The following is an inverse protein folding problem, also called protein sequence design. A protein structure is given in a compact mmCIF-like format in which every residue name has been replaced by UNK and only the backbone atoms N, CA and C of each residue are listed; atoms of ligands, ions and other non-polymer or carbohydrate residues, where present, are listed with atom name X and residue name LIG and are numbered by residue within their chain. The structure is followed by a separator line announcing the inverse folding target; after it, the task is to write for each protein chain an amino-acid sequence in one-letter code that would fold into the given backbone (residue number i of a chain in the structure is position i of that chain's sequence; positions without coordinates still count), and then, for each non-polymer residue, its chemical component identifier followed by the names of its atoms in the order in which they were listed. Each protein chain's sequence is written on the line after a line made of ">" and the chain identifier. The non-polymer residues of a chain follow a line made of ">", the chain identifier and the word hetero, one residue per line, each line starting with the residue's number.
data_IF_589921339781
#
_entry.id   IF_589921339781
#
_cell.length_a   1.000
_cell.length_b   1.000
_cell.length_c   1.000
_cell.angle_alpha   90.00
_cell.angle_beta   90.00
_cell.angle_gamma   90.00
#
_symmetry.space_group_name_H-M   'P 1'
#
loop_
_entity.id
_entity.type
_entity.pdbx_description
1 polymer ?
#
# COMPACT_ATOMS: atom_id res chain seq x y z
N UNK A 1 -18.93 7.17 -6.61
CA UNK A 1 -18.66 6.97 -7.86
C UNK A 1 -16.85 5.69 -8.35
N UNK A 2 -17.35 5.11 -9.44
CA UNK A 2 -15.72 3.79 -9.27
C UNK A 2 -14.62 4.80 -9.89
N UNK A 3 -13.66 4.66 -9.23
CA UNK A 3 -12.38 5.65 -9.52
C UNK A 3 -11.88 4.73 -10.89
N UNK A 4 -11.83 5.45 -11.96
CA UNK A 4 -11.37 4.80 -13.30
C UNK A 4 -10.05 4.48 -13.33
N UNK A 5 -10.31 2.84 -13.37
CA UNK A 5 -8.82 2.34 -12.64
C UNK A 5 -7.74 2.32 -14.42
N UNK A 6 -6.88 2.74 -14.12
CA UNK A 6 -5.94 2.56 -14.99
C UNK A 6 -6.19 1.28 -16.08
N UNK A 7 -5.76 1.44 -17.02
CA UNK A 7 -5.53 -0.02 -18.32
C UNK A 7 -4.13 -0.22 -17.87
N UNK A 8 -3.98 -1.47 -18.76
CA UNK A 8 -3.00 -1.89 -19.51
C UNK A 8 -2.12 -0.70 -20.38
N UNK A 9 -0.58 -0.65 -19.65
CA UNK A 9 -0.28 0.67 -21.11
C UNK A 9 -0.52 2.22 -20.88
N UNK A 10 -1.43 2.36 -19.83
CA UNK A 10 -1.33 3.83 -19.17
C UNK A 10 -0.26 4.38 -17.83
N UNK A 11 0.15 5.37 -18.08
CA UNK A 11 1.45 5.68 -17.40
C UNK A 11 0.48 5.83 -16.09
N UNK A 12 1.25 5.88 -14.81
CA UNK A 12 0.35 6.47 -13.76
C UNK A 12 1.71 7.74 -12.69
N UNK A 13 1.54 8.59 -13.37
CA UNK A 13 2.77 9.44 -12.52
C UNK A 13 2.28 9.22 -10.59
N UNK A 14 3.55 8.48 -10.30
CA UNK A 14 3.35 8.81 -8.79
C UNK A 14 3.83 9.47 -7.83
N UNK A 15 4.94 10.89 -8.48
CA UNK A 15 4.95 12.00 -7.62
C UNK A 15 4.61 12.82 -6.84
N UNK A 16 2.71 13.01 -7.46
CA UNK A 16 1.78 13.46 -6.93
C UNK A 16 1.25 12.47 -5.54
N UNK A 17 1.23 11.13 -5.92
CA UNK A 17 0.99 10.07 -4.61
C UNK A 17 1.92 10.36 -3.44
N UNK A 18 3.38 10.97 -4.23
CA UNK A 18 4.78 10.81 -3.05
C UNK A 18 4.73 11.98 -2.28
N UNK A 19 3.63 13.38 -2.57
CA UNK A 19 3.75 14.73 -1.93
C UNK A 19 3.36 14.80 -0.27
N UNK A 20 2.95 13.75 0.37
CA UNK A 20 2.90 13.32 1.69
C UNK A 20 1.64 14.02 1.94
N UNK A 21 0.78 14.78 1.12
CA UNK A 21 -0.56 15.17 1.32
C UNK A 21 -1.59 13.89 1.52
N UNK A 22 -1.81 13.77 2.80
CA UNK A 22 -3.16 12.89 3.05
C UNK A 22 -4.41 13.43 2.66
N UNK A 23 -4.84 14.16 1.69
CA UNK A 23 -5.86 14.93 1.27
C UNK A 23 -6.91 14.10 0.53
N UNK A 24 -6.07 13.48 -0.38
CA UNK A 24 -6.46 12.15 -1.48
C UNK A 24 -6.80 10.58 -0.69
N UNK A 25 -8.35 10.15 -0.75
CA UNK A 25 -8.39 9.23 -0.28
C UNK A 25 -7.67 7.81 -0.98
N UNK A 26 -7.47 6.76 -0.17
CA UNK A 26 -7.52 5.38 -0.50
C UNK A 26 -7.92 4.92 -1.59
N UNK A 27 -7.48 4.55 -2.90
CA UNK A 27 -7.84 4.41 -4.44
C UNK A 27 -7.36 2.85 -4.87
N UNK A 28 -7.62 2.29 -5.58
CA UNK A 28 -7.58 1.74 -6.18
C UNK A 28 -6.99 1.68 -7.57
N UNK A 29 -5.51 2.50 -7.83
CA UNK A 29 -4.81 2.12 -9.20
C UNK A 29 -5.27 1.22 -10.30
N UNK A 30 -4.80 0.41 -10.24
CA UNK A 30 -5.02 -0.80 -11.45
C UNK A 30 -5.73 -1.99 -10.80
N UNK A 31 -6.91 -2.49 -11.29
CA UNK A 31 -7.13 -4.22 -11.17
C UNK A 31 -7.46 -4.75 -12.35
N UNK A 32 -6.93 -5.87 -12.59
CA UNK A 32 -6.44 -7.21 -13.47
C UNK A 32 -7.16 -7.78 -12.78
N UNK A 33 -7.25 -9.26 -13.65
CA UNK A 33 -7.59 -10.47 -13.11
C UNK A 33 -6.48 -11.04 -12.51
N UNK A 34 -4.79 -10.79 -12.62
CA UNK A 34 -4.12 -11.22 -12.37
C UNK A 34 -3.28 -10.10 -10.88
N UNK A 35 -3.31 -9.01 -11.11
CA UNK A 35 -2.59 -7.56 -10.27
C UNK A 35 -3.46 -6.52 -9.83
N UNK A 36 -3.30 -6.48 -8.72
CA UNK A 36 -4.10 -5.09 -8.33
C UNK A 36 -2.80 -3.97 -7.68
N UNK A 37 -2.94 -2.59 -7.97
CA UNK A 37 -2.34 -1.85 -7.26
C UNK A 37 -3.14 -1.02 -6.44
N UNK A 38 -2.81 -0.53 -5.28
CA UNK A 38 -3.48 0.31 -4.44
C UNK A 38 -2.43 1.53 -3.68
N UNK A 39 -3.12 2.58 -4.07
CA UNK A 39 -2.77 3.74 -3.16
C UNK A 39 -3.34 3.81 -1.76
N UNK A 40 -3.09 3.74 -1.25
CA UNK A 40 -3.13 3.84 0.35
C UNK A 40 -2.73 5.12 1.36
N UNK A 41 -3.44 5.67 1.67
CA UNK A 41 -3.18 7.16 2.63
C UNK A 41 -4.01 6.53 3.77
N UNK A 42 -3.00 6.91 5.03
CA UNK A 42 -3.00 7.01 6.25
C UNK A 42 -2.55 8.40 7.06
N UNK A 43 -3.48 8.46 7.65
CA UNK A 43 -2.83 9.28 8.89
C UNK A 43 -2.64 9.21 9.38
N UNK A 44 -1.19 10.16 10.78
CA UNK A 44 -0.67 9.94 11.74
C UNK A 44 -1.55 9.13 12.77
N UNK A 45 -0.86 8.13 13.38
CA UNK A 45 -1.66 7.04 14.14
C UNK A 45 -3.04 6.43 13.80
N UNK A 46 -3.53 6.60 12.30
CA UNK A 46 -4.29 4.95 11.65
C UNK A 46 -3.06 4.42 11.66
N UNK A 47 -4.26 2.62 11.72
CA UNK A 47 -3.52 1.55 11.22
C UNK A 47 -4.54 0.84 10.35
N UNK A 48 -4.12 0.28 8.95
CA UNK A 48 -4.47 -0.85 9.11
C UNK A 48 -4.83 -2.14 9.77
N UNK A 49 -6.15 -2.36 10.24
CA UNK A 49 -5.58 -3.87 11.34
C UNK A 49 -4.60 -5.09 10.72
N UNK A 50 -4.73 -6.01 11.12
CA UNK A 50 -4.22 -6.85 11.38
C UNK A 50 -5.34 -7.51 9.97
N UNK A 51 -4.91 -8.56 8.94
CA UNK A 51 -4.94 -8.83 8.14
C UNK A 51 -4.30 -9.94 7.37
N UNK A 52 -4.68 -10.69 6.31
CA UNK A 52 -3.66 -11.31 4.97
C UNK A 52 -4.34 -10.91 3.74
N UNK A 53 -3.39 -11.32 2.87
CA UNK A 53 -4.14 -11.70 1.38
C UNK A 53 -3.67 -12.88 0.94
N UNK A 54 -4.36 -13.53 0.03
CA UNK A 54 -3.96 -14.75 -0.26
C UNK A 54 -2.71 -14.93 -1.35
N UNK A 55 -2.96 -13.75 -2.18
CA UNK A 55 -1.07 -13.71 -2.81
C UNK A 55 0.01 -12.52 -2.61
N UNK A 56 1.22 -12.48 -2.81
CA UNK A 56 2.02 -11.81 -2.61
C UNK A 56 2.29 -10.67 -2.61
N UNK A 57 2.89 -10.05 -1.78
CA UNK A 57 2.66 -8.31 -1.70
C UNK A 57 3.74 -7.75 -1.60
N UNK A 58 3.95 -6.95 -2.46
CA UNK A 58 5.05 -5.21 -1.78
C UNK A 58 4.17 -4.51 -1.64
N UNK A 59 4.97 -4.22 -0.19
CA UNK A 59 4.31 -2.63 0.41
C UNK A 59 5.76 -1.66 0.35
N UNK A 60 5.27 -0.50 -0.28
CA UNK A 60 6.41 0.53 -0.75
C UNK A 60 5.86 1.97 -0.02
N UNK A 61 6.08 2.39 0.77
CA UNK A 61 6.28 3.60 1.49
C UNK A 61 6.92 5.06 0.32
N UNK A 62 5.81 5.49 -0.19
CA UNK A 62 6.07 6.73 -1.03
C UNK A 62 6.28 7.40 -0.36
N UNK A 63 5.52 8.26 0.74
CA UNK A 63 6.23 9.40 1.27
C UNK A 63 5.35 9.34 3.51
N UNK A 64 5.95 10.13 4.03
CA UNK A 64 6.37 9.33 5.68
C UNK A 64 6.63 8.33 5.86
N UNK A 65 6.39 7.62 6.77
CA UNK A 65 6.87 6.46 7.56
C UNK A 65 5.50 5.77 8.58
N UNK A 66 5.70 4.49 7.88
CA UNK A 66 5.09 3.14 8.70
C UNK A 66 5.77 2.29 9.27
N UNK A 67 5.12 1.63 10.71
CA UNK A 67 5.66 0.64 11.47
C UNK A 67 4.45 -1.34 10.02
N UNK A 68 5.35 -1.42 9.68
CA UNK A 68 4.85 -3.04 9.49
C UNK A 68 4.74 -3.92 10.11
N UNK A 69 3.73 -4.33 11.03
CA UNK A 69 3.67 -5.49 12.03
C UNK A 69 3.23 -6.55 11.39
N UNK A 70 4.27 -7.99 11.54
CA UNK A 70 4.19 -9.20 11.27
C UNK A 70 4.38 -10.08 12.18
N UNK A 71 4.13 -11.50 12.36
CA UNK A 71 4.28 -12.29 13.75
C UNK A 71 5.46 -12.62 14.02
N UNK A 72 5.96 -11.80 15.21
CA UNK A 72 7.64 -12.24 15.83
C UNK A 72 8.41 -10.58 15.40
N UNK A 73 8.13 -10.03 14.40
CA UNK A 73 8.25 -8.75 13.77
C UNK A 73 7.97 -7.09 13.57
N UNK A 74 8.45 -6.16 13.83
CA UNK A 74 7.89 -5.25 13.57
C UNK A 74 9.39 -4.34 13.01
N UNK A 75 9.15 -3.93 11.47
CA UNK A 75 9.57 -2.90 10.49
C UNK A 75 9.69 -2.19 10.36
N UNK A 76 10.48 -0.68 10.58
CA UNK A 76 10.07 0.50 9.87
C UNK A 76 10.33 0.67 8.94
N UNK A 77 9.08 1.45 7.92
CA UNK A 77 9.36 1.41 6.55
C UNK A 77 9.21 3.14 6.33
N UNK A 78 10.33 3.58 6.00
CA UNK A 78 10.49 5.38 5.66
C UNK A 78 9.55 5.21 4.20
N UNK A 79 9.46 6.85 3.89
CA UNK A 79 9.64 6.90 2.18
C UNK A 79 10.78 6.41 1.17
N UNK A 80 10.65 5.94 0.25
CA UNK A 80 11.38 5.10 -0.91
C UNK A 80 11.72 4.35 -0.15
N UNK A 81 11.43 3.24 0.68
CA UNK A 81 11.72 2.04 0.91
C UNK A 81 10.72 1.48 0.56
N UNK A 82 10.90 -0.51 0.38
CA UNK A 82 9.43 -0.75 -0.22
C UNK A 82 10.29 -2.33 0.43
N UNK A 83 9.26 -3.30 1.10
CA UNK A 83 9.33 -4.82 1.06
C UNK A 83 8.60 -5.57 0.63
N UNK A 84 8.31 -7.06 0.78
CA UNK A 84 7.69 -7.97 0.36
C UNK A 84 6.97 -9.27 1.01
N UNK A 85 6.27 -9.01 1.21
CA UNK A 85 4.96 -10.51 1.61
C UNK A 85 4.72 -11.86 1.75
N UNK A 86 4.91 -12.24 1.95
CA UNK A 86 4.45 -13.83 1.34
C UNK A 86 2.75 -14.18 1.42
N UNK A 87 2.36 -14.59 0.45
CA UNK A 87 0.83 -14.67 0.35
C UNK A 87 0.31 -15.46 1.72
N UNK A 88 -0.76 -15.14 2.65
CA UNK A 88 -0.85 -15.77 3.94
C UNK A 88 -0.48 -14.95 4.73
N UNK A 89 0.64 -14.47 5.11
CA UNK A 89 0.83 -13.46 5.99
C UNK A 89 0.27 -12.56 6.60
N UNK A 90 -0.01 -13.33 7.78
CA UNK A 90 -0.50 -12.06 8.62
C UNK A 90 0.58 -10.59 8.82
N UNK A 91 -0.37 -9.43 8.56
CA UNK A 91 0.17 -8.18 9.10
C UNK A 91 -0.32 -6.74 9.30
N UNK A 92 -0.02 -5.96 9.90
CA UNK A 92 -0.88 -5.03 9.95
C UNK A 92 0.31 -3.85 9.60
N UNK A 93 -0.34 -2.67 9.44
CA UNK A 93 0.12 -1.58 8.63
C UNK A 93 -0.18 -0.11 10.41
N UNK A 94 0.94 0.14 11.02
CA UNK A 94 0.59 1.41 11.85
C UNK A 94 1.41 2.57 11.19
N UNK A 95 0.76 3.75 10.65
CA UNK A 95 1.08 5.36 10.00
C UNK A 95 1.95 5.88 11.86
N UNK A 96 3.19 6.58 11.72
CA UNK A 96 3.59 6.47 12.75
C UNK A 96 4.10 8.47 12.51
N UNK A 97 3.43 8.46 10.84
CA UNK A 97 3.53 9.65 10.47
C UNK A 97 2.36 9.88 9.48
N UNK A 98 1.34 11.08 8.77
CA UNK A 98 1.15 11.15 7.49
C UNK A 98 1.53 10.39 6.68
N UNK A 99 1.24 9.41 5.53
CA UNK A 99 1.84 8.11 4.95
C UNK A 99 0.91 7.70 4.06
N UNK A 100 1.88 8.11 2.63
CA UNK A 100 1.14 7.55 1.55
C UNK A 100 2.08 5.96 1.03
N UNK A 101 1.22 5.03 0.48
CA UNK A 101 1.62 3.46 0.24
C UNK A 101 1.19 3.07 -1.03
N UNK A 102 2.36 2.62 -1.54
CA UNK A 102 2.02 2.02 -2.70
C UNK A 102 1.72 0.54 -2.53
N UNK A 103 0.62 -0.32 -2.74
CA UNK A 103 0.62 -1.62 -2.81
C UNK A 103 0.19 -2.20 -3.92
N UNK A 104 1.47 -3.17 -4.30
CA UNK A 104 1.13 -3.90 -5.31
C UNK A 104 0.79 -5.17 -4.70
N UNK A 105 -0.51 -5.88 -5.64
CA UNK A 105 -1.10 -7.71 -4.94
C UNK A 105 -1.07 -8.40 -6.18
N UNK A 106 -0.38 -9.28 -5.89
CA UNK A 106 -0.71 -10.41 -6.88
C UNK A 106 -1.62 -11.16 -6.44
N UNK A 107 -3.02 -11.22 -7.02
CA UNK A 107 -4.68 -12.18 -7.47
C UNK A 107 -4.11 -13.49 -7.49
N UNK A 108 -4.67 -13.61 -6.67
CA UNK A 108 -4.78 -15.65 -6.25
C UNK A 108 -6.42 -15.79 -6.11
N UNK A 109 -7.39 -16.41 -7.35
CA UNK A 109 -8.51 -16.74 -7.50
C UNK A 109 -8.17 -18.48 -6.53
#
# INVERSE_FOLDING_TARGET
>A
MALTHANHGQLIDLKPLADGSTDSPSTSLIKTDQLQLLHVVLHAGQRLPEHKVAGELSLQCLAGRVRLIMPGTELPLAAGQLTVLRGGEPHAVLAEQDSCLLLTLILRH
#
